data_IF_627856175008
#
_entry.id   IF_627856175008
#
_cell.length_a   1.000
_cell.length_b   1.000
_cell.length_c   1.000
_cell.angle_alpha   90.00
_cell.angle_beta   90.00
_cell.angle_gamma   90.00
#
_symmetry.space_group_name_H-M   'P 1'
#
loop_
_entity.id
_entity.type
_entity.pdbx_description
1 polymer ?
#
# COMPACT_ATOMS: atom_id res chain seq x y z
N UNK A 1 -5.43 27.28 -11.11
CA UNK A 1 -5.38 25.88 -11.30
C UNK A 1 -5.86 25.15 -9.85
N UNK A 2 -6.92 24.74 -10.51
CA UNK A 2 -7.71 23.74 -9.39
C UNK A 2 -7.25 22.69 -8.63
N UNK A 3 -7.34 22.65 -7.68
CA UNK A 3 -6.80 21.52 -6.44
C UNK A 3 -7.24 19.95 -7.01
N UNK A 4 -6.35 18.89 -7.74
CA UNK A 4 -6.46 17.84 -8.10
C UNK A 4 -6.93 16.72 -6.64
N UNK A 5 -7.48 16.31 -5.96
CA UNK A 5 -7.67 15.14 -4.81
C UNK A 5 -6.99 14.24 -5.55
N UNK A 6 -6.28 13.51 -4.49
CA UNK A 6 -5.37 12.43 -4.81
C UNK A 6 -6.29 11.02 -3.57
N UNK A 7 -7.00 11.73 -2.76
CA UNK A 7 -7.12 10.63 -1.80
C UNK A 7 -7.42 8.80 -2.49
N UNK A 8 -8.15 8.73 -3.58
CA UNK A 8 -8.69 7.65 -3.60
C UNK A 8 -7.52 7.36 -4.84
N UNK A 9 -6.78 7.45 -5.59
CA UNK A 9 -6.07 7.09 -5.74
C UNK A 9 -4.88 6.21 -5.33
N UNK A 10 -4.25 7.16 -3.76
CA UNK A 10 -3.52 6.85 -3.06
C UNK A 10 -4.28 5.74 -2.37
N UNK A 11 -5.04 5.69 -1.74
CA UNK A 11 -5.86 4.37 -1.36
C UNK A 11 -5.46 3.31 -2.17
N UNK A 12 -6.13 3.44 -3.06
CA UNK A 12 -5.93 2.07 -4.50
C UNK A 12 -4.23 1.36 -4.59
N UNK A 13 -3.01 2.47 -4.66
CA UNK A 13 -2.20 1.80 -4.56
C UNK A 13 -1.55 1.16 -3.48
N UNK A 14 -2.10 1.37 -2.41
CA UNK A 14 -1.97 0.51 -1.07
C UNK A 14 -2.35 -0.53 -0.80
N UNK A 15 -3.38 -0.59 -1.52
CA UNK A 15 -4.12 -1.71 -1.32
C UNK A 15 -3.55 -3.06 -2.27
N UNK A 16 -3.28 -2.35 -3.46
CA UNK A 16 -2.26 -3.34 -4.12
C UNK A 16 -1.22 -4.12 -3.69
N UNK A 17 -0.55 -3.35 -3.06
CA UNK A 17 0.45 -3.85 -2.07
C UNK A 17 0.28 -4.81 -1.18
N UNK A 18 -0.43 -3.99 -0.25
CA UNK A 18 -1.12 -5.17 0.70
C UNK A 18 -1.64 -6.23 0.12
N UNK A 19 -2.03 -6.56 -1.10
CA UNK A 19 -2.27 -7.92 -1.37
C UNK A 19 -1.73 -8.53 -2.11
N UNK A 20 -0.28 -8.21 -2.47
CA UNK A 20 0.92 -8.55 -2.37
C UNK A 20 1.49 -9.33 -1.56
N UNK A 21 1.53 -8.68 -0.47
CA UNK A 21 2.34 -8.98 0.88
C UNK A 21 1.31 -9.82 2.01
N UNK A 22 0.11 -10.44 1.39
CA UNK A 22 -0.53 -11.52 1.51
C UNK A 22 0.23 -12.85 2.23
N UNK A 23 -0.09 -13.26 3.71
CA UNK A 23 1.12 -14.12 3.90
C UNK A 23 2.25 -14.02 4.79
N UNK A 24 2.48 -12.62 4.56
CA UNK A 24 3.55 -12.34 5.40
C UNK A 24 3.56 -12.48 6.53
N UNK A 25 4.67 -12.35 7.05
CA UNK A 25 4.81 -12.43 9.45
C UNK A 25 4.90 -11.04 9.70
N UNK A 26 4.07 -10.89 10.84
CA UNK A 26 4.02 -9.74 11.45
C UNK A 26 3.61 -8.27 10.88
N UNK A 27 4.21 -7.56 10.90
CA UNK A 27 3.90 -5.76 10.19
C UNK A 27 4.11 -6.02 8.37
N UNK A 28 4.27 -6.84 7.23
CA UNK A 28 5.31 -7.41 6.71
C UNK A 28 3.39 -7.39 5.80
N UNK A 29 2.63 -8.14 6.55
CA UNK A 29 1.14 -7.78 5.94
C UNK A 29 0.09 -6.87 6.14
N UNK A 30 0.34 -5.69 7.05
CA UNK A 30 -0.44 -4.88 7.50
C UNK A 30 0.12 -3.17 7.23
N UNK A 31 1.28 -3.06 7.15
CA UNK A 31 1.79 -1.67 7.15
C UNK A 31 3.03 -1.33 5.58
N UNK A 32 1.94 -0.29 5.25
CA UNK A 32 2.36 -0.31 3.63
C UNK A 32 3.86 0.01 3.55
N UNK A 33 4.75 0.73 4.36
CA UNK A 33 6.10 1.41 4.05
C UNK A 33 6.88 -0.15 4.52
N UNK A 34 6.40 -1.17 5.29
CA UNK A 34 6.88 -2.44 5.59
C UNK A 34 6.58 -3.79 4.46
N UNK A 35 5.14 -3.75 4.24
CA UNK A 35 4.85 -4.24 3.13
C UNK A 35 5.78 -4.17 1.70
N UNK A 36 5.61 -2.73 1.10
CA UNK A 36 6.33 -2.42 0.08
C UNK A 36 7.62 -2.95 0.47
N UNK A 37 8.59 -2.83 1.16
CA UNK A 37 9.87 -3.18 1.27
C UNK A 37 10.16 -4.95 1.35
N UNK A 38 9.32 -5.21 1.32
CA UNK A 38 9.17 -6.91 1.01
C UNK A 38 8.57 -6.92 0.64
N UNK A 39 7.96 -6.32 -0.90
CA UNK A 39 7.35 -7.22 -1.86
C UNK A 39 8.09 -6.72 -3.09
N UNK A 40 9.25 -5.66 -2.93
CA UNK A 40 9.78 -5.12 -3.83
C UNK A 40 11.18 -6.21 -3.81
#
# INVERSE_FOLDING_TARGET
MSRIKRGVTTRAKHKRILEQAKGYRGRRKNTIRVARQAVE
#
